data_IF_424906770667
#
_entry.id   IF_424906770667
#
_cell.length_a   1.000
_cell.length_b   1.000
_cell.length_c   1.000
_cell.angle_alpha   90.00
_cell.angle_beta   90.00
_cell.angle_gamma   90.00
#
_symmetry.space_group_name_H-M   'P 1'
#
loop_
_entity.id
_entity.type
_entity.pdbx_description
1 polymer ?
#
# COMPACT_ATOMS: atom_id res chain seq x y z
N UNK A 1 -20.56 10.52 -2.00
CA UNK A 1 -19.65 10.70 -3.41
C UNK A 1 -18.26 12.05 -3.76
N UNK A 2 -17.53 12.05 -3.80
CA UNK A 2 -16.49 13.11 -3.83
C UNK A 2 -15.81 13.01 -5.11
N UNK A 3 -15.68 14.21 -5.88
CA UNK A 3 -15.15 14.28 -7.42
C UNK A 3 -14.68 15.79 -7.59
N UNK A 4 -13.60 15.78 -8.57
CA UNK A 4 -13.23 16.96 -9.49
C UNK A 4 -12.84 18.32 -8.42
N UNK A 5 -12.71 17.41 -6.95
CA UNK A 5 -12.20 18.81 -6.11
C UNK A 5 -10.52 19.07 -7.01
N UNK A 6 -10.35 20.33 -6.17
CA UNK A 6 -9.18 20.97 -7.47
C UNK A 6 -7.73 20.82 -6.48
N UNK A 7 -8.10 19.58 -5.33
CA UNK A 7 -6.93 19.47 -4.49
C UNK A 7 -7.12 18.44 -4.39
N UNK A 8 -7.60 17.67 -2.96
CA UNK A 8 -7.80 16.82 -2.27
C UNK A 8 -9.65 15.86 -2.12
N UNK A 9 -9.58 14.86 -2.28
CA UNK A 9 -10.78 14.82 -2.30
C UNK A 9 -11.35 15.01 -0.87
N UNK A 10 -11.30 14.10 0.43
CA UNK A 10 -11.38 13.95 1.45
C UNK A 10 -10.10 14.48 2.04
N UNK A 11 -9.79 15.77 3.27
CA UNK A 11 -9.00 15.98 3.91
C UNK A 11 -9.39 16.68 5.23
N UNK A 12 -9.48 15.81 6.15
CA UNK A 12 -9.90 15.88 7.71
C UNK A 12 -8.56 16.65 8.05
N UNK A 13 -8.50 17.92 8.31
CA UNK A 13 -6.80 18.87 8.44
C UNK A 13 -6.15 18.27 9.89
N UNK A 14 -5.38 19.37 10.33
CA UNK A 14 -4.55 19.54 11.09
C UNK A 14 -5.62 18.67 12.76
N UNK A 15 -4.73 17.96 13.17
CA UNK A 15 -5.46 17.92 14.48
C UNK A 15 -7.01 17.14 14.60
N UNK A 16 -7.09 16.63 13.39
CA UNK A 16 -8.62 16.10 13.51
C UNK A 16 -8.55 14.82 14.00
N UNK A 17 -9.38 13.75 14.87
CA UNK A 17 -9.37 12.96 15.63
C UNK A 17 -10.50 12.39 15.68
N UNK A 18 -11.02 10.94 16.14
CA UNK A 18 -11.96 10.08 16.47
C UNK A 18 -13.16 10.27 14.96
N UNK A 19 -12.67 10.39 13.80
CA UNK A 19 -13.55 10.87 12.93
C UNK A 19 -13.63 9.54 12.12
N UNK A 20 -14.41 8.93 11.39
CA UNK A 20 -14.97 7.99 10.67
C UNK A 20 -15.30 8.06 9.23
N UNK A 21 -14.34 7.80 8.01
CA UNK A 21 -14.58 7.79 6.43
C UNK A 21 -15.04 6.59 6.24
N UNK A 22 -16.22 6.59 6.04
CA UNK A 22 -17.05 5.18 5.28
C UNK A 22 -17.78 5.21 4.72
N UNK A 23 -18.09 4.05 3.49
CA UNK A 23 -18.84 4.22 2.47
C UNK A 23 -18.74 5.36 1.44
N UNK A 24 -17.74 5.91 1.07
CA UNK A 24 -17.55 6.55 -0.17
C UNK A 24 -17.27 6.29 -1.18
N UNK A 25 -17.43 7.02 -2.55
CA UNK A 25 -16.47 6.91 -3.39
C UNK A 25 -15.69 8.11 -3.64
N UNK A 26 -14.58 8.10 -3.87
CA UNK A 26 -13.73 9.34 -3.99
C UNK A 26 -12.93 9.26 -5.42
N UNK A 27 -12.80 10.06 -6.30
CA UNK A 27 -12.22 9.98 -7.16
C UNK A 27 -12.24 11.42 -7.92
N UNK A 28 -11.40 11.26 -9.38
CA UNK A 28 -11.25 12.81 -10.25
C UNK A 28 -10.59 13.50 -9.96
N UNK A 29 -10.08 13.72 -8.68
CA UNK A 29 -9.57 14.52 -7.90
C UNK A 29 -8.29 15.29 -7.99
N UNK A 30 -8.22 16.07 -9.59
CA UNK A 30 -6.76 16.09 -9.86
C UNK A 30 -5.48 16.72 -9.20
N UNK A 31 -5.61 17.22 -7.95
CA UNK A 31 -5.06 18.19 -7.52
C UNK A 31 -3.88 17.53 -6.16
N UNK A 32 -4.65 15.97 -5.66
CA UNK A 32 -3.71 16.04 -4.46
C UNK A 32 -4.48 14.52 -4.47
N UNK A 33 -4.57 13.71 -2.91
CA UNK A 33 -4.67 12.51 -2.59
C UNK A 33 -6.14 12.51 -2.77
N UNK A 34 -6.83 10.86 -2.55
CA UNK A 34 -8.26 10.75 -2.39
C UNK A 34 -8.77 11.17 -0.86
N UNK A 35 -7.89 10.39 -0.43
CA UNK A 35 -8.26 10.32 0.98
C UNK A 35 -7.11 10.67 1.63
N UNK A 36 -6.82 12.19 2.52
CA UNK A 36 -5.75 11.89 3.58
C UNK A 36 -6.19 12.86 4.73
N UNK A 37 -5.05 12.43 5.51
CA UNK A 37 -4.85 13.50 6.91
C UNK A 37 -3.69 14.42 6.64
N UNK A 38 -3.79 15.80 6.91
CA UNK A 38 -2.90 16.52 6.74
C UNK A 38 -1.30 16.69 7.40
N UNK A 39 -2.21 16.40 9.06
CA UNK A 39 -1.05 16.25 10.27
C UNK A 39 -1.71 16.04 11.62
N UNK A 40 -0.84 15.80 12.05
CA UNK A 40 -1.27 15.03 13.73
C UNK A 40 -2.71 14.66 14.22
N UNK A 41 -2.95 13.98 13.04
CA UNK A 41 -4.33 13.12 12.90
C UNK A 41 -4.35 11.98 13.80
N UNK A 42 -5.26 11.78 14.46
CA UNK A 42 -5.20 10.13 15.26
C UNK A 42 -6.28 9.70 15.28
N UNK A 43 -6.81 8.05 15.65
CA UNK A 43 -7.89 7.75 16.06
C UNK A 43 -9.03 7.78 14.42
N UNK A 44 -8.63 7.75 13.47
CA UNK A 44 -9.29 8.11 12.33
C UNK A 44 -9.57 6.54 11.94
N UNK A 45 -10.31 6.12 11.54
CA UNK A 45 -11.27 5.01 11.00
C UNK A 45 -12.01 5.25 9.25
N UNK A 46 -10.90 4.65 8.20
CA UNK A 46 -11.02 4.72 6.95
C UNK A 46 -11.72 3.16 6.66
N UNK A 47 -13.17 3.04 6.27
CA UNK A 47 -13.64 2.02 5.83
C UNK A 47 -14.34 1.54 4.92
N UNK A 48 -14.03 0.59 4.06
CA UNK A 48 -15.65 0.19 2.95
C UNK A 48 -15.39 1.17 1.91
N UNK A 49 -14.47 2.36 1.75
CA UNK A 49 -14.26 3.47 0.62
C UNK A 49 -14.12 2.76 -0.70
N UNK A 50 -14.41 3.30 -1.91
CA UNK A 50 -14.07 3.14 -3.05
C UNK A 50 -12.90 4.37 -3.79
N UNK A 51 -11.70 4.13 -3.68
CA UNK A 51 -11.03 5.65 -3.77
C UNK A 51 -10.19 5.41 -5.38
N UNK A 52 -10.10 6.16 -6.21
CA UNK A 52 -9.71 6.25 -7.60
C UNK A 52 -9.51 7.13 -8.49
N UNK A 53 -8.55 7.13 -9.50
CA UNK A 53 -8.24 7.89 -10.59
C UNK A 53 -7.90 9.38 -9.90
N UNK A 54 -7.28 9.61 -8.95
CA UNK A 54 -6.79 10.79 -8.24
C UNK A 54 -5.74 11.28 -8.56
N UNK A 55 -5.31 12.29 -8.45
CA UNK A 55 -4.01 12.73 -9.07
C UNK A 55 -3.15 12.76 -7.91
N UNK A 56 -2.93 12.73 -6.79
CA UNK A 56 -1.87 12.13 -5.61
C UNK A 56 -2.84 10.90 -5.20
N UNK A 57 -2.06 10.19 -4.21
CA UNK A 57 -2.28 8.99 -3.45
C UNK A 57 -3.66 8.73 -3.34
N UNK A 58 -3.90 7.24 -3.23
CA UNK A 58 -5.12 6.85 -2.92
C UNK A 58 -5.87 7.59 -1.65
N UNK A 59 -5.60 6.48 -0.64
CA UNK A 59 -5.28 6.74 0.97
C UNK A 59 -4.10 7.18 1.22
N UNK A 60 -3.64 8.33 2.40
CA UNK A 60 -2.77 8.86 2.97
C UNK A 60 -2.11 9.45 3.91
N UNK A 61 -1.83 8.44 4.73
CA UNK A 61 -1.43 9.11 6.29
C UNK A 61 -0.55 9.53 6.10
N UNK A 62 -0.51 11.12 6.55
CA UNK A 62 0.40 12.33 6.21
C UNK A 62 0.73 12.54 7.72
N UNK A 63 1.88 12.53 7.69
CA UNK A 63 2.77 13.91 9.11
C UNK A 63 1.42 13.57 10.46
N UNK A 64 2.60 12.67 11.19
CA UNK A 64 2.20 12.07 12.25
C UNK A 64 0.93 11.69 12.54
N UNK A 65 0.75 10.97 11.62
CA UNK A 65 -0.91 10.41 11.34
C UNK A 65 -0.63 9.16 12.78
N UNK A 66 -1.00 8.63 13.31
CA UNK A 66 -1.27 7.43 14.58
C UNK A 66 -2.52 6.78 14.96
N UNK A 67 -2.64 5.66 15.49
CA UNK A 67 -3.72 5.18 16.21
C UNK A 67 -5.11 5.13 15.17
N UNK A 68 -4.73 4.88 13.94
CA UNK A 68 -5.73 4.94 12.58
C UNK A 68 -5.60 4.07 12.09
N UNK A 69 -6.80 3.72 11.50
CA UNK A 69 -7.01 2.43 10.20
C UNK A 69 -7.50 2.42 9.16
N UNK A 70 -7.02 2.38 8.18
CA UNK A 70 -7.66 2.23 6.83
C UNK A 70 -8.14 0.52 6.79
N UNK A 71 -9.18 -0.10 6.24
CA UNK A 71 -9.83 -1.14 6.30
C UNK A 71 -10.81 -1.55 5.18
N UNK A 72 -10.89 -2.33 4.47
CA UNK A 72 -11.85 -3.00 3.61
C UNK A 72 -12.16 -2.44 2.56
N UNK A 73 -10.99 -1.48 2.17
CA UNK A 73 -11.09 -0.26 0.97
C UNK A 73 -10.90 -0.49 -0.07
N UNK A 74 -11.50 -0.52 -1.82
CA UNK A 74 -11.28 -0.56 -2.75
C UNK A 74 -10.36 0.59 -3.42
N UNK A 75 -9.10 0.34 -3.59
CA UNK A 75 -7.91 1.44 -4.30
C UNK A 75 -7.66 1.35 -5.69
N UNK A 76 -7.72 2.10 -7.04
CA UNK A 76 -6.58 1.54 -7.62
C UNK A 76 -6.97 2.65 -8.82
N UNK A 77 -5.48 2.61 -9.67
CA UNK A 77 -5.42 3.45 -10.73
C UNK A 77 -4.82 5.05 -9.89
N UNK A 78 -4.01 4.76 -8.88
CA UNK A 78 -3.54 5.77 -8.09
C UNK A 78 -1.54 6.06 -8.02
N UNK A 79 -0.95 7.29 -7.81
CA UNK A 79 0.20 6.83 -7.58
C UNK A 79 0.89 6.21 -6.97
N UNK A 80 0.22 6.47 -5.62
CA UNK A 80 0.80 5.19 -4.48
C UNK A 80 -0.99 4.85 -4.24
N UNK A 81 -1.47 3.48 -4.05
CA UNK A 81 -2.60 2.62 -3.63
C UNK A 81 -3.08 3.62 -1.85
N UNK A 82 -1.71 3.33 -0.96
CA UNK A 82 -2.06 3.91 0.18
C UNK A 82 -0.44 3.91 0.75
N UNK A 83 -0.32 5.50 0.74
CA UNK A 83 0.54 5.92 1.27
C UNK A 83 1.14 6.28 2.70
N UNK A 84 1.85 6.04 3.43
CA UNK A 84 2.40 5.98 4.78
C UNK A 84 3.36 6.88 4.67
N UNK A 85 3.33 8.59 5.14
CA UNK A 85 4.67 9.22 5.70
C UNK A 85 4.45 9.93 6.97
N UNK A 86 5.84 9.77 7.13
CA UNK A 86 6.50 10.41 8.94
C UNK A 86 4.88 9.95 9.87
N UNK A 87 4.50 8.46 9.53
CA UNK A 87 3.24 8.68 10.17
C UNK A 87 3.40 6.97 11.34
N UNK A 88 2.80 6.45 12.12
CA UNK A 88 3.35 5.43 12.94
C UNK A 88 2.33 5.12 13.75
N UNK A 89 2.11 3.54 14.12
CA UNK A 89 1.04 3.16 14.92
C UNK A 89 -0.23 2.77 13.92
N UNK A 90 -0.12 2.77 12.79
CA UNK A 90 -1.47 2.67 12.06
C UNK A 90 -1.54 1.07 11.87
N UNK A 91 -2.98 0.91 11.85
CA UNK A 91 -3.31 -0.38 10.91
C UNK A 91 -3.94 -0.26 9.64
N UNK A 92 -3.07 -0.78 8.62
CA UNK A 92 -3.72 -0.97 7.32
C UNK A 92 -3.99 -2.52 6.79
N UNK A 93 -5.24 -3.13 6.65
CA UNK A 93 -5.50 -4.10 6.26
C UNK A 93 -6.88 -4.93 5.45
N UNK A 94 -7.37 -5.76 5.21
CA UNK A 94 -7.87 -6.18 4.19
C UNK A 94 -8.32 -5.08 2.85
N UNK A 95 -7.40 -4.47 2.72
CA UNK A 95 -7.93 -3.46 1.28
C UNK A 95 -7.38 -3.86 0.50
N UNK A 96 -8.05 -4.02 -0.56
CA UNK A 96 -8.13 -4.56 -2.01
C UNK A 96 -7.57 -3.18 -2.93
N UNK A 97 -6.06 -3.53 -3.26
CA UNK A 97 -5.13 -2.58 -3.82
C UNK A 97 -4.78 -2.85 -5.52
N UNK A 98 -4.98 -1.97 -6.80
CA UNK A 98 -4.94 -2.40 -7.88
C UNK A 98 -4.54 -1.27 -8.69
N UNK A 99 -3.44 -1.87 -9.65
CA UNK A 99 -2.71 -1.11 -11.05
C UNK A 99 -2.22 0.04 -10.69
N UNK A 100 -2.16 0.89 -8.98
CA UNK A 100 -1.31 1.78 -8.58
C UNK A 100 0.18 1.74 -9.19
N UNK A 101 0.65 2.74 -8.73
CA UNK A 101 2.00 2.95 -9.24
C UNK A 101 2.80 2.14 -8.26
N UNK A 102 3.00 2.43 -6.79
CA UNK A 102 3.19 2.00 -5.56
C UNK A 102 1.61 0.96 -5.25
N UNK A 103 1.75 -0.06 -4.56
CA UNK A 103 0.75 -0.88 -4.19
C UNK A 103 0.54 -0.10 -2.48
N UNK A 104 1.35 -0.30 -2.12
CA UNK A 104 1.67 0.33 -0.62
C UNK A 104 2.85 0.97 -0.21
N UNK A 105 3.18 2.14 -0.07
CA UNK A 105 4.41 2.96 0.25
C UNK A 105 4.64 3.31 1.56
N UNK A 106 5.15 2.69 2.17
CA UNK A 106 5.64 3.20 3.92
C UNK A 106 6.89 3.97 3.43
N UNK A 107 6.80 5.58 4.14
CA UNK A 107 8.18 6.51 3.77
C UNK A 107 8.31 7.73 4.47
N UNK A 108 9.48 7.89 4.55
CA UNK A 108 10.04 9.10 5.17
C UNK A 108 9.89 8.96 7.07
N UNK A 109 10.33 8.09 7.31
CA UNK A 109 10.78 7.24 8.64
C UNK A 109 9.34 7.52 9.57
N UNK A 110 8.30 6.60 8.76
CA UNK A 110 7.04 5.68 9.12
C UNK A 110 7.53 4.35 9.93
N UNK A 111 6.85 4.35 11.16
CA UNK A 111 7.18 3.36 11.62
C UNK A 111 6.43 2.72 12.43
N UNK A 112 6.43 1.27 12.88
CA UNK A 112 5.35 1.27 13.99
C UNK A 112 3.87 0.41 13.16
N UNK A 113 3.83 0.59 12.04
CA UNK A 113 2.43 0.27 10.76
C UNK A 113 2.60 -1.06 10.76
N UNK A 114 1.11 -2.06 10.77
CA UNK A 114 0.98 -3.12 10.69
C UNK A 114 -0.16 -3.22 9.45
N UNK A 115 0.83 -4.13 8.39
CA UNK A 115 0.03 -4.17 6.86
C UNK A 115 -0.25 -5.10 7.02
N UNK A 116 -1.76 -5.67 7.04
CA UNK A 116 -2.14 -7.25 7.43
C UNK A 116 -3.00 -7.03 6.20
N UNK A 117 -2.99 -8.81 6.03
CA UNK A 117 -4.03 -9.29 5.08
C UNK A 117 -4.32 -8.34 3.81
N UNK A 118 -3.64 -7.34 2.90
CA UNK A 118 -4.24 -6.58 1.78
C UNK A 118 -3.44 -7.40 1.13
N UNK A 119 -5.12 -7.05 -0.50
CA UNK A 119 -4.74 -7.74 -1.62
C UNK A 119 -4.26 -6.88 -2.86
N UNK A 120 -2.70 -6.80 -3.26
CA UNK A 120 -2.54 -5.76 -4.13
C UNK A 120 -2.25 -6.42 -5.08
N UNK A 121 -2.47 -6.18 -6.41
CA UNK A 121 -2.75 -6.46 -7.66
C UNK A 121 -2.25 -5.35 -8.90
N UNK A 122 -1.25 -6.13 -10.06
CA UNK A 122 -0.75 -5.59 -11.11
C UNK A 122 -0.57 -3.94 -10.72
N UNK A 123 0.31 -3.40 -9.38
CA UNK A 123 1.23 -2.46 -9.02
C UNK A 123 2.10 -2.30 -10.49
N UNK A 124 2.40 -1.27 -11.39
CA UNK A 124 3.19 -0.59 -11.82
C UNK A 124 5.05 -0.47 -11.50
N UNK A 125 5.19 -0.22 -10.42
CA UNK A 125 6.30 0.40 -9.71
C UNK A 125 6.93 -1.32 -8.79
N UNK A 126 6.58 -1.08 -7.64
CA UNK A 126 6.32 -2.03 -6.92
C UNK A 126 5.15 -2.62 -5.97
N UNK A 127 4.73 -3.73 -5.75
CA UNK A 127 3.83 -4.05 -4.31
C UNK A 127 3.88 -3.09 -3.38
N UNK A 128 5.18 -3.55 -2.64
CA UNK A 128 5.29 -2.66 -1.28
C UNK A 128 6.52 -2.08 -1.74
N UNK A 129 6.78 -0.94 -1.15
CA UNK A 129 7.51 -0.32 -1.21
C UNK A 129 7.98 0.33 0.25
N UNK A 130 9.50 0.42 1.01
CA UNK A 130 9.62 0.65 2.04
C UNK A 130 11.64 1.78 2.21
N UNK A 131 10.92 3.12 2.31
CA UNK A 131 12.08 4.34 2.00
C UNK A 131 12.43 5.14 3.44
N UNK A 132 13.51 5.72 3.03
CA UNK A 132 13.47 7.02 3.70
C UNK A 132 13.43 6.75 5.47
N UNK A 133 13.99 5.66 5.98
CA UNK A 133 14.52 5.58 7.43
C UNK A 133 12.70 4.77 7.96
N UNK A 134 12.18 4.10 7.33
CA UNK A 134 10.82 3.54 7.78
C UNK A 134 11.30 2.32 8.61
N UNK A 135 11.08 2.11 9.38
CA UNK A 135 11.85 0.93 10.62
C UNK A 135 10.42 0.42 11.53
N UNK A 136 10.79 -0.83 12.09
CA UNK A 136 9.66 -1.64 12.75
C UNK A 136 8.30 -1.66 12.77
N UNK A 137 8.15 -1.78 10.55
CA UNK A 137 6.77 -2.02 10.25
C UNK A 137 6.34 -3.48 10.34
N UNK A 138 4.89 -4.17 10.28
CA UNK A 138 4.71 -5.22 10.17
C UNK A 138 3.92 -5.67 9.06
N UNK A 139 4.53 -6.60 7.95
CA UNK A 139 3.58 -6.89 6.98
C UNK A 139 3.51 -8.21 6.74
N UNK A 140 2.03 -8.83 7.11
CA UNK A 140 2.41 -10.09 7.30
C UNK A 140 0.89 -10.85 6.70
N UNK A 141 0.73 -11.82 6.20
CA UNK A 141 -0.48 -12.44 5.26
C UNK A 141 -1.50 -11.55 3.90
N UNK A 142 -0.34 -10.61 3.58
CA UNK A 142 -0.45 -9.86 2.35
C UNK A 142 -0.42 -10.84 1.05
N UNK A 143 -1.57 -10.39 0.00
CA UNK A 143 -1.80 -11.38 -1.03
C UNK A 143 -1.26 -10.38 -2.74
N UNK A 144 -0.03 -10.63 -2.98
CA UNK A 144 0.64 -9.87 -3.76
C UNK A 144 0.44 -10.73 -4.77
N UNK A 145 -0.83 -10.41 -6.70
CA UNK A 145 -0.49 -10.67 -7.45
C UNK A 145 0.05 -9.50 -8.28
N UNK A 146 0.52 -10.43 -9.88
CA UNK A 146 0.48 -9.39 -11.06
C UNK A 146 1.18 -10.04 -12.19
N UNK A 147 1.51 -9.64 -12.95
CA UNK A 147 1.76 -10.47 -14.76
C UNK A 147 3.08 -9.64 -15.16
N UNK A 148 3.48 -8.66 -14.27
CA UNK A 148 4.29 -7.94 -14.47
C UNK A 148 5.69 -8.05 -13.48
N UNK A 149 6.81 -8.72 -14.18
CA UNK A 149 8.03 -8.82 -12.68
C UNK A 149 8.01 -7.79 -11.25
N UNK A 150 7.35 -5.79 -11.76
CA UNK A 150 8.12 -4.86 -11.24
C UNK A 150 6.79 -4.91 -10.13
N UNK A 151 5.73 -5.68 -10.66
CA UNK A 151 4.25 -5.59 -10.03
C UNK A 151 4.03 -6.60 -8.95
N UNK A 152 5.68 -7.34 -8.91
CA UNK A 152 5.78 -8.42 -7.76
C UNK A 152 6.31 -8.42 -6.46
N UNK A 153 7.23 -7.13 -6.90
CA UNK A 153 8.36 -6.64 -6.43
C UNK A 153 8.24 -5.71 -4.50
N UNK A 154 8.77 -6.38 -3.27
CA UNK A 154 8.89 -6.18 -2.10
C UNK A 154 10.17 -5.15 -1.93
N UNK A 155 10.19 -3.92 -1.98
CA UNK A 155 11.42 -2.98 -2.13
C UNK A 155 11.67 -2.53 -0.56
N UNK A 156 13.10 -2.77 -0.24
CA UNK A 156 13.64 -1.50 0.80
C UNK A 156 14.34 -0.95 0.62
N UNK A 157 14.46 0.31 1.63
CA UNK A 157 15.91 0.81 1.14
C UNK A 157 16.59 0.47 2.13
N UNK A 158 18.53 0.72 2.24
CA UNK A 158 19.37 -0.12 3.31
C UNK A 158 18.87 1.65 4.64
N UNK A 159 18.64 2.09 4.92
CA UNK A 159 18.14 2.66 6.25
C UNK A 159 16.79 2.36 6.58
N UNK A 160 15.96 1.69 6.14
CA UNK A 160 14.81 1.27 6.73
C UNK A 160 14.97 -0.38 7.48
N UNK A 161 14.87 -0.37 8.49
CA UNK A 161 15.25 -1.13 9.55
C UNK A 161 14.51 -2.33 10.22
N UNK A 162 14.89 -3.03 10.45
CA UNK A 162 13.75 -3.96 11.82
C UNK A 162 12.30 -4.26 11.18
N UNK A 163 12.06 -4.02 10.19
CA UNK A 163 10.56 -4.38 9.47
C UNK A 163 10.72 -5.94 9.31
N UNK A 164 9.15 -6.60 9.69
CA UNK A 164 9.07 -8.04 9.19
C UNK A 164 8.06 -8.10 8.28
N UNK A 165 8.49 -9.24 7.71
CA UNK A 165 7.63 -9.49 6.75
C UNK A 165 7.23 -11.22 6.65
N UNK A 166 6.37 -12.02 7.05
CA UNK A 166 5.61 -12.54 7.34
C UNK A 166 4.70 -13.31 6.59
N UNK A 167 4.07 -15.14 6.18
CA UNK A 167 3.34 -14.93 5.84
C UNK A 167 2.53 -14.37 4.61
N UNK A 168 3.36 -13.72 3.38
CA UNK A 168 3.12 -13.19 2.29
C UNK A 168 2.92 -13.71 1.06
N UNK A 169 2.23 -13.58 0.26
CA UNK A 169 1.97 -14.69 -0.87
C UNK A 169 2.57 -14.03 -2.30
N UNK A 170 3.17 -14.22 -2.45
CA UNK A 170 4.02 -13.57 -4.19
C UNK A 170 3.03 -14.03 -5.32
N UNK A 171 2.38 -14.16 -5.98
CA UNK A 171 1.59 -14.39 -6.93
C UNK A 171 2.18 -14.11 -8.73
N UNK A 172 2.77 -14.87 -9.13
CA UNK A 172 2.94 -14.23 -10.65
C UNK A 172 1.35 -14.67 -11.70
N UNK A 173 0.77 -14.00 -11.80
CA UNK A 173 -0.22 -14.33 -12.97
C UNK A 173 0.17 -14.40 -14.15
N UNK A 174 0.15 -15.60 -14.75
CA UNK A 174 0.12 -16.23 -16.28
C UNK A 174 -1.08 -15.29 -17.27
N UNK A 175 -0.74 -13.96 -17.98
CA UNK A 175 -1.25 -13.62 -19.05
C UNK A 175 -1.25 -15.26 -19.65
N UNK A 176 -2.13 -16.00 -19.42
CA UNK A 176 -2.50 -17.27 -20.71
C UNK A 176 -3.62 -16.33 -21.61
N UNK A 177 -3.38 -15.79 -21.95
CA UNK A 177 -3.85 -15.54 -23.63
C UNK A 177 -3.92 -17.04 -24.00
N UNK A 178 -5.61 -17.68 -24.39
CA UNK A 178 -6.15 -18.78 -24.56
C UNK A 178 -4.59 -18.71 -26.07
N UNK A 179 -3.37 -20.01 -25.59
CA UNK A 179 -2.82 -20.13 -26.80
C UNK A 179 -3.82 -21.29 -27.69
N UNK A 180 -3.84 -20.56 -29.27
CA UNK A 180 -4.08 -21.77 -30.47
C UNK A 180 -3.48 -22.75 -29.86
N UNK A 181 -4.08 -23.90 -30.75
CA UNK A 181 -3.25 -25.03 -30.37
C UNK A 181 -1.96 -25.38 -31.15
N UNK A 182 -1.16 -24.89 -29.87
CA UNK A 182 0.18 -25.62 -30.08
C UNK A 182 1.57 -25.39 -29.09
N UNK A 183 1.54 -26.84 -29.28
CA UNK A 183 3.23 -27.51 -28.65
C UNK A 183 3.16 -27.13 -26.80
N UNK A 184 3.27 -28.39 -26.31
CA UNK A 184 3.79 -28.43 -24.91
C UNK A 184 5.28 -27.97 -24.76
N UNK A 185 5.51 -27.92 -23.44
CA UNK A 185 7.26 -28.00 -22.56
C UNK A 185 7.79 -26.93 -22.28
N UNK A 186 7.79 -26.80 -20.76
CA UNK A 186 8.88 -26.43 -20.01
C UNK A 186 8.52 -26.30 -18.25
N UNK A 187 9.57 -26.40 -17.69
CA UNK A 187 9.66 -26.61 -16.14
C UNK A 187 8.97 -25.06 -15.31
N UNK A 188 8.57 -25.09 -14.45
CA UNK A 188 8.28 -24.35 -13.45
C UNK A 188 9.62 -23.73 -12.42
N UNK A 189 9.79 -22.53 -13.20
CA UNK A 189 11.15 -22.30 -12.06
C UNK A 189 10.43 -20.94 -10.67
N UNK A 190 10.60 -22.03 -9.71
CA UNK A 190 10.54 -21.27 -8.22
C UNK A 190 11.41 -20.00 -8.44
N UNK A 191 10.66 -19.05 -8.06
CA UNK A 191 11.18 -17.45 -7.93
C UNK A 191 12.15 -17.78 -6.34
N UNK A 192 13.52 -17.69 -6.21
CA UNK A 192 14.43 -17.31 -4.87
C UNK A 192 13.76 -16.09 -4.55
N UNK A 193 13.68 -16.63 -3.43
CA UNK A 193 13.45 -15.76 -1.92
C UNK A 193 15.44 -15.12 -1.78
N UNK A 194 15.23 -13.37 -2.05
CA UNK A 194 16.83 -13.00 -1.75
C UNK A 194 15.87 -12.22 -0.56
N UNK A 195 16.97 -12.30 0.61
CA UNK A 195 16.57 -11.77 1.74
C UNK A 195 18.03 -11.39 1.96
N UNK A 196 18.39 -10.39 2.23
CA UNK A 196 19.53 -9.56 3.06
C UNK A 196 19.20 -9.83 4.58
N UNK A 197 19.95 -10.58 5.06
CA UNK A 197 21.59 -10.43 6.02
C UNK A 197 20.25 -10.08 7.45
N UNK A 198 20.14 -10.76 8.25
CA UNK A 198 20.25 -10.95 9.66
C UNK A 198 21.33 -10.10 10.00
N UNK A 199 21.41 -9.09 11.15
CA UNK A 199 22.22 -8.33 12.35
C UNK A 199 21.30 -8.70 13.22
N UNK A 200 21.51 -10.29 13.89
CA UNK A 200 21.36 -10.13 15.43
C UNK A 200 23.31 -9.63 16.32
N UNK A 201 23.02 -8.35 16.72
CA UNK A 201 24.00 -8.32 17.36
C UNK A 201 23.91 -8.09 18.87
N UNK A 202 24.09 -9.36 19.30
CA UNK A 202 23.98 -9.48 21.20
C UNK A 202 25.19 -8.38 21.72
N UNK A 203 24.82 -7.38 22.29
CA UNK A 203 25.38 -7.48 23.94
C UNK A 203 24.63 -6.47 24.30
#
# INVERSE_FOLDING_TARGET
MIRNSGHYGLDPHTGTHDMIIRNNTVYDNKGGSGIICSLDCYNILIENNKVHDNGGDGIDFSRNMYNSIARNNIVYNEPSGVFVSQSHNNQIYNNTISKSGDGININSGSSNNKILGNTITNSINNAILLNNGSSGNTFSSNKIVSSTPQGLKIEQDPTSKNNIFSDNQIIRSSTETPAGPEAASSQGSHAKQTLPHHNSSNK
#
